data_IF_639298412797
#
_entry.id   IF_639298412797
#
_cell.length_a   1.000
_cell.length_b   1.000
_cell.length_c   1.000
_cell.angle_alpha   90.00
_cell.angle_beta   90.00
_cell.angle_gamma   90.00
#
_symmetry.space_group_name_H-M   'P 1'
#
loop_
_entity.id
_entity.type
_entity.pdbx_description
1 polymer ?
#
# COMPACT_ATOMS: atom_id res chain seq x y z
N UNK A 1 -25.08 -5.74 -3.24
CA UNK A 1 -23.87 -5.21 -1.91
C UNK A 1 -22.83 -4.71 -2.69
N UNK A 2 -22.58 -3.12 -2.27
CA UNK A 2 -21.25 -2.69 -2.81
C UNK A 2 -20.25 -3.08 -1.23
N UNK A 3 -18.69 -2.70 -2.42
CA UNK A 3 -17.44 -3.06 -1.57
C UNK A 3 -17.53 -2.57 0.10
N UNK A 4 -17.99 -0.83 -0.11
CA UNK A 4 -18.52 -0.21 1.38
C UNK A 4 -19.14 -0.90 1.89
N UNK A 5 -20.67 -1.79 1.47
CA UNK A 5 -21.39 -1.91 2.12
C UNK A 5 -20.84 -3.83 2.74
N UNK A 6 -20.53 -4.37 1.82
CA UNK A 6 -19.68 -5.62 2.72
C UNK A 6 -18.77 -5.41 3.65
N UNK A 7 -17.75 -4.43 3.68
CA UNK A 7 -16.83 -3.74 4.57
C UNK A 7 -17.47 -3.68 6.20
N UNK A 8 -18.40 -2.50 5.83
CA UNK A 8 -19.18 -1.97 7.00
C UNK A 8 -20.06 -3.18 7.56
N UNK A 9 -20.41 -4.73 7.12
CA UNK A 9 -21.10 -5.40 7.42
C UNK A 9 -20.38 -6.45 8.32
N UNK A 10 -19.26 -6.63 7.31
CA UNK A 10 -18.41 -7.19 8.26
C UNK A 10 -17.65 -6.66 9.71
N UNK A 11 -17.19 -5.86 9.20
CA UNK A 11 -16.71 -5.18 10.79
C UNK A 11 -18.25 -5.02 11.58
N UNK A 12 -19.38 -4.86 11.14
CA UNK A 12 -20.30 -4.82 12.39
C UNK A 12 -20.05 -6.05 13.12
N UNK A 13 -20.49 -6.85 12.13
CA UNK A 13 -19.92 -8.44 12.93
C UNK A 13 -19.09 -8.75 13.98
N UNK A 14 -17.53 -8.31 13.36
CA UNK A 14 -16.52 -8.59 13.93
C UNK A 14 -16.71 -7.59 15.53
N UNK A 15 -17.14 -6.88 15.11
CA UNK A 15 -17.78 -5.46 16.61
C UNK A 15 -18.62 -6.54 17.60
N UNK A 16 -19.35 -6.91 17.08
CA UNK A 16 -20.70 -7.69 17.70
C UNK A 16 -19.85 -8.99 18.46
N UNK A 17 -19.04 -9.51 17.54
CA UNK A 17 -18.45 -11.13 18.36
C UNK A 17 -17.74 -10.86 19.47
N UNK A 18 -17.12 -9.45 19.35
CA UNK A 18 -16.26 -8.93 20.25
C UNK A 18 -16.96 -7.61 21.64
N UNK A 19 -18.23 -8.34 21.42
CA UNK A 19 -18.75 -6.73 22.39
C UNK A 19 -18.87 -7.52 23.94
N UNK A 20 -18.51 -8.61 23.98
CA UNK A 20 -18.83 -9.58 25.69
C UNK A 20 -17.25 -10.22 25.71
N UNK A 21 -16.55 -9.56 24.85
CA UNK A 21 -15.02 -9.98 25.68
C UNK A 21 -14.09 -8.72 25.78
N UNK A 22 -14.54 -7.01 26.06
CA UNK A 22 -14.19 -5.49 26.06
C UNK A 22 -14.06 -4.79 24.94
N UNK A 23 -14.49 -5.53 23.67
CA UNK A 23 -14.50 -4.98 22.37
C UNK A 23 -12.85 -4.76 21.71
N UNK A 24 -12.70 -4.30 20.66
CA UNK A 24 -11.43 -4.27 19.57
C UNK A 24 -10.33 -3.44 20.40
N UNK A 25 -9.84 -3.91 20.63
CA UNK A 25 -8.05 -3.05 21.36
C UNK A 25 -7.06 -2.88 20.42
N UNK A 26 -6.51 -3.84 19.46
CA UNK A 26 -5.99 -3.95 18.43
C UNK A 26 -6.23 -4.12 16.80
N UNK A 27 -5.65 -3.82 16.15
CA UNK A 27 -5.73 -4.27 15.01
C UNK A 27 -3.95 -4.89 14.02
N UNK A 28 -4.24 -5.73 13.50
CA UNK A 28 -2.81 -6.50 13.07
C UNK A 28 -3.34 -6.44 11.90
N UNK A 29 -2.23 -5.75 10.87
CA UNK A 29 -2.05 -6.05 9.16
C UNK A 29 -1.31 -6.93 9.03
N UNK A 30 -1.42 -8.13 8.27
CA UNK A 30 -0.79 -9.17 7.85
C UNK A 30 -0.96 -9.53 6.64
N UNK A 31 0.30 -9.36 5.45
CA UNK A 31 0.60 -9.71 4.40
C UNK A 31 2.35 -9.86 3.91
N UNK A 32 2.31 -10.18 2.70
CA UNK A 32 3.62 -10.25 2.29
C UNK A 32 3.89 -9.44 0.81
N UNK A 33 5.27 -9.00 0.75
CA UNK A 33 5.03 -8.23 -0.62
C UNK A 33 4.20 -7.07 -0.68
N UNK A 34 3.81 -7.05 -1.93
CA UNK A 34 2.40 -6.28 -2.40
C UNK A 34 1.42 -6.41 -1.49
N UNK A 35 1.24 -6.88 -0.50
CA UNK A 35 -0.36 -7.40 0.18
C UNK A 35 0.77 -6.54 1.57
N UNK A 36 1.65 -6.73 2.22
CA UNK A 36 2.10 -6.08 3.20
C UNK A 36 2.24 -4.51 2.78
N UNK A 37 3.06 -4.07 1.85
CA UNK A 37 2.85 -2.28 1.79
C UNK A 37 1.50 -2.20 1.04
N UNK A 38 0.63 -2.98 0.76
CA UNK A 38 -1.11 -2.65 0.24
C UNK A 38 -1.65 -2.05 2.08
N UNK A 39 -1.09 -2.80 2.80
CA UNK A 39 -1.65 -2.37 4.25
C UNK A 39 -1.40 -1.17 4.57
N UNK A 40 -0.20 -0.36 4.11
CA UNK A 40 0.25 0.83 4.64
C UNK A 40 -0.53 2.22 5.00
N UNK A 41 -1.66 2.12 3.74
CA UNK A 41 -2.68 3.56 4.21
C UNK A 41 -3.62 3.34 4.97
N UNK A 42 -4.12 1.71 5.42
CA UNK A 42 -4.67 1.17 6.61
C UNK A 42 -4.02 1.99 7.88
N UNK A 43 -2.99 1.54 8.08
CA UNK A 43 -2.38 1.29 9.20
C UNK A 43 -2.06 3.21 9.33
N UNK A 44 -1.41 3.73 8.48
CA UNK A 44 -1.01 5.49 8.96
C UNK A 44 -2.45 5.88 8.66
N UNK A 45 -4.01 5.54 8.04
CA UNK A 45 -4.86 6.22 8.61
C UNK A 45 -5.01 5.72 10.43
N UNK A 46 -4.98 4.85 10.61
CA UNK A 46 -5.24 4.14 12.12
C UNK A 46 -4.58 5.21 13.03
N UNK A 47 -3.16 5.21 12.79
CA UNK A 47 -1.97 5.91 13.48
C UNK A 47 -2.51 7.38 13.77
N UNK A 48 -3.10 7.93 12.96
CA UNK A 48 -3.34 9.72 12.93
C UNK A 48 -4.91 9.99 13.19
N UNK A 49 -5.57 8.92 13.30
CA UNK A 49 -6.79 9.17 13.27
C UNK A 49 -8.03 8.43 14.91
N UNK A 50 -7.26 6.92 14.77
CA UNK A 50 -7.95 6.29 15.93
C UNK A 50 -7.12 6.32 17.18
N UNK A 51 -8.14 6.64 18.23
CA UNK A 51 -7.14 6.72 19.66
C UNK A 51 -7.11 5.72 20.54
N UNK A 52 -8.63 4.74 20.50
CA UNK A 52 -8.69 3.63 20.85
C UNK A 52 -8.24 2.41 20.88
N UNK A 53 -7.95 2.65 19.40
CA UNK A 53 -7.91 0.92 18.55
C UNK A 53 -6.28 1.46 18.12
N UNK A 54 -5.21 0.42 19.08
CA UNK A 54 -3.90 0.77 18.04
C UNK A 54 -3.95 -0.56 17.20
N UNK A 55 -3.21 0.09 15.85
CA UNK A 55 -2.67 -0.15 15.03
C UNK A 55 -1.03 -1.04 14.73
N UNK A 56 -1.02 -2.10 14.36
CA UNK A 56 0.28 -2.28 13.63
C UNK A 56 0.46 -3.71 12.31
N UNK A 57 1.31 -3.23 11.46
CA UNK A 57 1.30 -4.21 10.51
C UNK A 57 2.98 -5.28 10.43
N UNK A 58 2.53 -6.40 10.13
CA UNK A 58 3.65 -7.27 9.91
C UNK A 58 3.80 -7.97 8.82
N UNK A 59 4.98 -8.50 8.86
CA UNK A 59 4.99 -9.71 7.13
C UNK A 59 4.71 -10.81 7.95
N UNK A 60 4.40 -11.62 7.05
CA UNK A 60 3.46 -13.28 7.49
C UNK A 60 4.63 -14.04 8.78
N UNK A 61 5.73 -13.87 7.93
CA UNK A 61 6.46 -14.89 8.36
C UNK A 61 7.02 -14.62 9.56
N UNK A 62 7.08 -12.70 9.50
CA UNK A 62 8.09 -11.91 11.25
C UNK A 62 6.19 -12.68 12.21
N UNK A 63 5.21 -12.41 11.81
CA UNK A 63 3.89 -12.44 12.89
C UNK A 63 4.19 -13.93 13.05
N UNK A 64 4.10 -14.97 12.39
CA UNK A 64 4.39 -16.14 12.96
C UNK A 64 5.28 -16.96 14.05
N UNK A 65 6.38 -15.97 14.00
CA UNK A 65 7.76 -16.36 14.47
C UNK A 65 8.29 -15.44 15.93
N UNK A 66 7.30 -14.56 15.65
CA UNK A 66 7.31 -13.20 16.63
C UNK A 66 6.40 -12.73 16.60
N UNK A 67 5.14 -13.62 16.98
CA UNK A 67 3.63 -13.12 17.69
C UNK A 67 3.54 -11.92 18.49
N UNK A 68 3.03 -11.04 18.38
CA UNK A 68 2.72 -10.30 19.25
C UNK A 68 1.95 -10.22 21.22
N UNK A 69 2.57 -10.32 21.83
CA UNK A 69 2.13 -10.92 23.10
C UNK A 69 0.69 -9.83 23.33
N UNK A 70 0.28 -9.13 22.78
CA UNK A 70 -0.96 -8.30 22.83
C UNK A 70 -1.97 -8.71 21.78
N UNK A 71 -1.99 -9.70 21.03
CA UNK A 71 -2.76 -10.62 19.95
C UNK A 71 -3.31 -11.85 20.93
N UNK A 72 -4.24 -11.13 21.23
CA UNK A 72 -5.66 -11.90 22.06
C UNK A 72 -6.92 -11.87 21.63
N UNK A 73 -7.74 -12.14 22.55
CA UNK A 73 -9.50 -12.28 22.16
C UNK A 73 -10.11 -10.64 21.69
N UNK A 74 -8.89 -9.63 21.68
CA UNK A 74 -8.79 -8.27 21.89
C UNK A 74 -8.48 -7.64 20.15
N UNK A 75 -7.84 -8.93 20.36
CA UNK A 75 -7.49 -8.11 18.60
C UNK A 75 -8.23 -8.78 17.30
N UNK A 76 -8.01 -7.47 16.10
CA UNK A 76 -8.16 -8.01 14.88
C UNK A 76 -7.19 -8.34 14.10
N UNK A 77 -6.94 -9.55 13.27
CA UNK A 77 -5.84 -9.82 12.40
C UNK A 77 -6.35 -9.46 10.92
N UNK A 78 -6.10 -8.43 9.78
CA UNK A 78 -6.52 -8.37 8.85
C UNK A 78 -5.69 -8.90 7.57
N UNK A 79 -5.65 -9.76 7.24
CA UNK A 79 -4.88 -10.48 6.67
C UNK A 79 -4.80 -10.93 4.72
N UNK A 80 -4.22 -10.41 4.39
CA UNK A 80 -3.89 -9.65 3.42
C UNK A 80 -3.41 -10.77 2.11
N UNK A 81 -3.73 -11.41 1.47
CA UNK A 81 -2.67 -12.37 0.30
C UNK A 81 -3.88 -12.59 -0.68
N UNK A 82 -3.35 -12.35 -2.17
CA UNK A 82 -4.31 -12.39 -3.36
C UNK A 82 -4.87 -13.86 -3.56
N UNK A 83 -3.56 -15.09 -3.05
CA UNK A 83 -4.31 -16.14 -3.29
C UNK A 83 -3.92 -17.24 -2.53
N UNK A 84 -3.08 -16.33 -1.19
CA UNK A 84 -3.21 -17.07 0.19
C UNK A 84 -1.30 -18.30 -0.30
N UNK A 85 -0.69 -17.40 0.32
CA UNK A 85 0.88 -17.95 0.43
C UNK A 85 0.89 -18.75 1.92
N UNK A 86 1.69 -20.01 1.46
CA UNK A 86 1.77 -20.60 2.50
C UNK A 86 1.71 -19.78 4.28
N UNK A 87 2.75 -18.98 4.12
CA UNK A 87 2.98 -18.29 5.18
C UNK A 87 2.30 -17.37 5.99
N UNK A 88 0.97 -16.69 4.56
CA UNK A 88 0.08 -16.11 5.23
C UNK A 88 -1.29 -16.47 5.74
N UNK A 89 -1.38 -17.96 5.11
CA UNK A 89 -2.45 -19.15 5.38
C UNK A 89 -2.22 -18.95 7.64
N UNK A 90 -0.89 -19.49 7.23
CA UNK A 90 -0.02 -20.02 8.78
C UNK A 90 -0.23 -19.04 9.57
N UNK A 91 0.49 -17.72 9.34
CA UNK A 91 -0.31 -16.29 10.20
C UNK A 91 -1.69 -16.00 10.29
N UNK A 92 -2.62 -16.47 9.50
CA UNK A 92 -3.99 -16.44 10.20
C UNK A 92 -4.13 -17.39 10.92
N UNK A 93 -3.68 -18.84 10.86
CA UNK A 93 -3.99 -19.42 11.93
C UNK A 93 -3.31 -19.28 13.04
N UNK A 94 -2.32 -18.48 12.71
CA UNK A 94 -1.70 -18.46 14.20
C UNK A 94 -2.28 -17.18 15.30
N UNK A 95 -2.86 -16.06 14.18
CA UNK A 95 -3.88 -15.24 14.83
C UNK A 95 -5.34 -15.63 15.57
N UNK A 96 -5.55 -16.60 15.09
CA UNK A 96 -6.88 -16.97 15.00
C UNK A 96 -6.68 -18.13 16.45
N UNK A 97 -5.30 -19.16 16.37
CA UNK A 97 -5.26 -19.79 18.05
C UNK A 97 -4.89 -18.84 18.62
N UNK A 98 -4.65 -17.79 18.99
CA UNK A 98 -4.77 -16.45 19.86
C UNK A 98 -5.59 -15.89 20.40
N UNK A 99 -6.88 -16.16 19.65
CA UNK A 99 -8.11 -16.21 19.89
C UNK A 99 -8.71 -14.56 18.88
N UNK A 100 -7.64 -14.08 18.15
CA UNK A 100 -8.02 -12.90 17.72
C UNK A 100 -9.03 -13.31 16.12
N UNK A 101 -9.73 -12.25 15.65
CA UNK A 101 -11.30 -12.70 15.05
C UNK A 101 -9.79 -12.10 14.00
N UNK A 102 -10.33 -12.95 12.93
CA UNK A 102 -9.34 -12.93 11.25
C UNK A 102 -10.10 -12.59 10.13
N UNK A 103 -9.80 -11.60 9.10
CA UNK A 103 -10.43 -11.06 8.27
C UNK A 103 -9.88 -11.26 7.30
N UNK A 104 -9.96 -12.30 5.97
CA UNK A 104 -9.66 -12.40 4.79
C UNK A 104 -9.80 -11.31 3.65
N UNK A 105 -8.41 -11.05 3.37
CA UNK A 105 -8.63 -9.51 2.25
C UNK A 105 -8.11 -10.53 0.89
N UNK A 106 -8.70 -11.01 -0.34
CA UNK A 106 -8.39 -11.95 -1.33
C UNK A 106 -8.75 -11.38 -2.73
N UNK A 107 -8.25 -12.59 -3.90
CA UNK A 107 -8.71 -12.07 -4.86
C UNK A 107 -8.87 -13.37 -5.38
N UNK A 108 -8.68 -14.55 -4.63
CA UNK A 108 -8.83 -16.03 -5.13
C UNK A 108 -9.04 -17.04 -3.64
N UNK A 109 -10.09 -17.69 -4.00
CA UNK A 109 -10.20 -18.78 -2.99
C UNK A 109 -9.26 -19.62 -2.79
N UNK A 110 -8.74 -20.06 -1.35
CA UNK A 110 -7.52 -20.55 -0.82
C UNK A 110 -7.51 -20.83 0.61
N UNK A 111 -6.86 -21.64 0.98
CA UNK A 111 -6.61 -21.96 2.75
C UNK A 111 -6.95 -20.44 3.30
N UNK A 112 -6.96 -19.41 3.32
CA UNK A 112 -6.63 -18.46 3.39
C UNK A 112 -7.82 -18.14 4.03
N UNK A 113 -8.79 -18.50 2.82
CA UNK A 113 -10.36 -18.09 2.81
C UNK A 113 -10.97 -19.65 3.83
N UNK A 114 -10.10 -20.62 3.71
CA UNK A 114 -10.92 -21.28 4.77
C UNK A 114 -10.46 -21.69 6.11
N UNK A 115 -9.23 -20.27 6.05
CA UNK A 115 -9.04 -20.50 8.17
C UNK A 115 -9.75 -18.95 8.33
N UNK A 116 -9.32 -17.71 7.82
CA UNK A 116 -10.07 -16.84 8.12
C UNK A 116 -11.73 -17.09 8.68
N UNK A 117 -12.09 -15.83 10.08
CA UNK A 117 -13.81 -16.33 10.22
C UNK A 117 -14.51 -15.63 9.37
N UNK A 118 -13.90 -14.12 8.60
CA UNK A 118 -14.80 -13.05 7.60
C UNK A 118 -13.52 -13.10 6.05
N UNK A 119 -14.79 -12.48 5.19
CA UNK A 119 -13.99 -12.28 4.03
C UNK A 119 -14.16 -11.31 3.24
N UNK A 120 -13.11 -10.61 2.75
CA UNK A 120 -13.82 -9.67 1.59
C UNK A 120 -13.02 -10.26 0.32
N UNK A 121 -13.53 -10.01 -0.53
CA UNK A 121 -12.85 -10.27 -1.88
C UNK A 121 -12.69 -8.58 -2.66
N UNK A 122 -11.04 -8.61 -3.31
CA UNK A 122 -10.98 -7.37 -3.80
C UNK A 122 -10.42 -7.39 -5.38
N UNK A 123 -10.40 -6.74 -6.39
CA UNK A 123 -9.75 -6.31 -7.28
C UNK A 123 -8.36 -6.46 -7.58
N UNK A 124 -7.55 -7.27 -8.05
CA UNK A 124 -6.27 -7.03 -8.71
C UNK A 124 -5.85 -5.71 -9.29
N UNK A 125 -5.07 -4.46 -8.82
CA UNK A 125 -4.40 -3.72 -9.45
C UNK A 125 -3.79 -3.64 -10.78
N UNK A 126 -3.31 -4.75 -10.72
CA UNK A 126 -2.81 -5.04 -12.45
C UNK A 126 -4.09 -5.99 -13.17
N UNK A 127 -4.95 -6.08 -13.21
CA UNK A 127 -5.48 -6.39 -14.11
C UNK A 127 -6.41 -4.94 -14.88
N UNK A 128 -6.53 -4.43 -16.00
CA UNK A 128 -6.54 -3.58 -16.70
C UNK A 128 -8.00 -2.90 -16.48
N UNK A 129 -8.93 -4.00 -16.51
CA UNK A 129 -10.34 -3.95 -15.95
C UNK A 129 -11.18 -3.80 -14.29
N UNK A 130 -9.82 -3.79 -13.50
CA UNK A 130 -10.10 -3.62 -11.99
C UNK A 130 -10.56 -2.29 -12.18
N UNK A 131 -11.24 -1.96 -11.09
CA UNK A 131 -11.75 -1.17 -10.21
C UNK A 131 -10.81 -0.48 -9.02
N UNK A 132 -10.20 0.32 -9.50
CA UNK A 132 -8.97 0.76 -8.07
C UNK A 132 -9.27 1.39 -7.25
N UNK A 133 -10.66 1.99 -6.82
CA UNK A 133 -11.26 1.40 -5.55
C UNK A 133 -11.90 0.22 -5.05
N UNK A 134 -11.74 -0.71 -5.35
CA UNK A 134 -11.81 -2.21 -4.80
C UNK A 134 -10.24 -3.09 -4.74
N UNK A 135 -9.69 -2.22 -4.97
CA UNK A 135 -8.15 -2.60 -4.75
C UNK A 135 -7.26 -3.18 -3.50
N UNK A 136 -6.35 -4.28 -3.04
CA UNK A 136 -6.76 -4.35 -1.61
C UNK A 136 -6.17 -2.83 -0.29
N UNK A 137 -5.47 -2.41 -0.96
CA UNK A 137 -4.94 -0.83 -0.06
C UNK A 137 -6.47 -0.28 -0.51
N UNK A 138 -7.79 -0.08 -1.09
CA UNK A 138 -8.56 0.05 -0.85
C UNK A 138 -9.64 -0.33 0.42
N UNK A 139 -9.47 -1.47 -0.14
CA UNK A 139 -9.86 -2.17 1.24
C UNK A 139 -10.00 -1.97 2.15
N UNK A 140 -8.93 -2.60 2.92
CA UNK A 140 -8.56 -2.64 4.03
C UNK A 140 -8.39 -0.98 4.65
N UNK A 141 -7.64 0.17 3.87
CA UNK A 141 -8.16 1.87 4.04
C UNK A 141 -10.06 1.33 4.60
N UNK A 142 -10.97 1.24 3.54
CA UNK A 142 -12.39 1.28 4.09
C UNK A 142 -12.71 0.94 5.47
N UNK A 143 -11.66 -0.88 5.78
CA UNK A 143 -11.97 -1.05 7.06
C UNK A 143 -11.14 -0.20 8.29
N UNK A 144 -10.02 0.33 8.27
CA UNK A 144 -9.73 1.09 9.11
C UNK A 144 -10.44 2.48 9.66
N UNK A 145 -11.24 2.63 8.36
CA UNK A 145 -12.15 3.92 8.65
C UNK A 145 -13.25 3.29 9.23
N UNK A 146 -13.86 2.54 8.84
CA UNK A 146 -14.92 1.44 9.77
C UNK A 146 -15.17 1.68 10.63
N UNK A 147 -13.80 0.68 11.05
CA UNK A 147 -13.32 0.32 12.46
C UNK A 147 -13.38 1.89 13.26
N UNK A 148 -12.41 2.71 12.80
CA UNK A 148 -12.25 3.51 13.71
C UNK A 148 -14.30 4.43 13.90
N UNK A 149 -14.71 4.71 12.54
CA UNK A 149 -16.14 5.09 12.91
C UNK A 149 -17.23 4.51 14.01
N UNK A 150 -16.86 2.79 13.74
CA UNK A 150 -17.99 2.15 14.64
C UNK A 150 -17.48 2.17 16.06
N UNK A 151 -16.34 1.92 16.49
CA UNK A 151 -15.78 2.40 17.72
C UNK A 151 -15.76 3.40 18.29
N UNK A 152 -15.54 4.72 17.96
CA UNK A 152 -14.92 5.79 18.44
C UNK A 152 -15.61 7.08 17.45
N UNK A 153 -16.09 6.85 16.57
CA UNK A 153 -16.76 8.10 15.30
C UNK A 153 -15.21 8.50 15.15
N UNK A 154 -15.60 9.08 13.14
CA UNK A 154 -14.81 9.48 12.80
C UNK A 154 -15.69 10.99 12.15
N UNK A 155 -14.77 12.29 12.30
CA UNK A 155 -15.84 13.86 11.91
C UNK A 155 -15.55 13.80 10.38
N UNK A 156 -14.75 13.10 9.70
CA UNK A 156 -15.16 13.00 7.93
C UNK A 156 -15.44 11.97 7.83
N UNK A 157 -15.71 10.62 8.38
CA UNK A 157 -16.10 9.94 7.81
C UNK A 157 -17.07 9.86 6.52
N UNK A 158 -18.09 10.18 6.23
CA UNK A 158 -18.77 10.52 5.02
C UNK A 158 -18.33 11.29 3.95
N UNK A 159 -17.03 12.12 4.01
CA UNK A 159 -16.31 12.62 3.36
C UNK A 159 -15.17 11.99 2.93
N UNK A 160 -14.93 10.78 3.82
CA UNK A 160 -13.35 10.25 3.23
C UNK A 160 -14.23 9.25 2.39
N UNK A 161 -15.14 8.14 2.99
CA UNK A 161 -16.35 7.09 1.92
C UNK A 161 -16.63 7.63 0.70
N UNK A 162 -17.03 8.79 0.49
CA UNK A 162 -17.46 9.22 -0.75
C UNK A 162 -16.49 9.76 -1.45
N UNK A 163 -15.12 10.49 -1.09
CA UNK A 163 -13.73 10.07 -2.16
C UNK A 163 -13.81 8.91 -2.66
N UNK A 164 -14.03 7.48 -2.04
CA UNK A 164 -13.83 6.26 -2.57
C UNK A 164 -14.41 6.22 -4.53
N UNK A 165 -15.28 6.56 -4.28
CA UNK A 165 -16.06 6.99 -5.99
C UNK A 165 -15.04 7.78 -6.63
N UNK A 166 -14.01 8.81 -6.30
CA UNK A 166 -13.21 9.73 -6.92
C UNK A 166 -12.06 8.70 -7.46
N UNK A 167 -11.85 7.70 -6.82
CA UNK A 167 -10.57 7.23 -7.08
C UNK A 167 -10.14 6.36 -8.64
N UNK A 168 -11.48 5.64 -9.54
CA UNK A 168 -11.30 5.37 -10.30
C UNK A 168 -11.45 7.03 -11.73
N UNK A 169 -11.71 7.57 -11.42
CA UNK A 169 -12.06 8.44 -12.39
C UNK A 169 -10.56 8.92 -12.20
N UNK A 170 -10.05 9.49 -11.31
CA UNK A 170 -8.40 10.11 -11.19
C UNK A 170 -7.85 9.20 -11.63
N UNK A 171 -7.85 7.72 -10.95
CA UNK A 171 -6.62 7.11 -11.89
C UNK A 171 -6.79 7.15 -13.07
N UNK A 172 -7.96 7.21 -14.07
CA UNK A 172 -7.81 7.10 -15.53
C UNK A 172 -7.28 8.39 -16.14
N UNK A 173 -7.74 9.56 -15.37
CA UNK A 173 -6.65 10.82 -16.07
C UNK A 173 -5.52 10.60 -15.43
N UNK A 174 -5.03 10.24 -14.40
CA UNK A 174 -4.02 9.99 -14.27
C UNK A 174 -2.76 9.36 -15.17
N UNK A 175 -3.18 8.36 -15.84
CA UNK A 175 -2.74 7.22 -16.39
C UNK A 175 -2.37 8.23 -17.71
N UNK A 176 -3.53 8.67 -18.43
CA UNK A 176 -3.83 9.64 -19.90
C UNK A 176 -2.38 10.62 -19.43
N UNK A 177 -2.29 11.41 -18.20
CA UNK A 177 -0.84 12.31 -17.84
C UNK A 177 0.24 11.84 -17.66
N UNK A 178 0.78 10.20 -17.05
CA UNK A 178 1.53 9.82 -16.92
C UNK A 178 2.25 9.09 -18.02
N UNK A 179 1.53 8.79 -18.47
CA UNK A 179 1.89 7.82 -19.67
C UNK A 179 3.26 8.14 -21.01
N UNK A 180 3.17 9.86 -20.89
CA UNK A 180 4.49 10.00 -21.98
C UNK A 180 5.86 10.44 -20.77
N UNK A 181 5.08 10.93 -20.10
CA UNK A 181 6.30 10.66 -18.09
C UNK A 181 7.13 9.57 -18.16
N UNK A 182 6.07 8.50 -18.55
CA UNK A 182 7.05 7.01 -17.66
C UNK A 182 7.64 6.62 -19.02
N UNK A 183 7.19 7.15 -19.84
CA UNK A 183 8.08 6.68 -21.26
C UNK A 183 9.53 6.97 -21.60
N UNK A 184 9.63 8.67 -21.24
CA UNK A 184 10.56 9.47 -20.91
C UNK A 184 11.59 8.48 -20.03
N UNK A 185 10.92 8.87 -18.33
CA UNK A 185 11.77 8.09 -17.30
C UNK A 185 12.04 6.86 -17.45
N UNK A 186 11.30 6.04 -18.24
CA UNK A 186 11.59 4.57 -18.67
C UNK A 186 13.54 4.61 -19.51
N UNK A 187 13.38 5.21 -20.64
CA UNK A 187 14.43 5.46 -21.21
C UNK A 187 16.03 6.25 -20.63
N UNK A 188 15.34 7.11 -19.97
CA UNK A 188 16.18 7.65 -18.88
C UNK A 188 16.85 6.75 -18.24
N UNK A 189 16.46 5.55 -17.75
CA UNK A 189 16.58 4.41 -16.69
C UNK A 189 16.91 2.77 -16.93
N UNK A 190 16.37 3.01 -18.21
CA UNK A 190 16.93 1.63 -19.06
C UNK A 190 17.93 0.80 -18.70
N UNK A 191 19.08 1.77 -18.61
CA UNK A 191 20.80 0.91 -18.43
C UNK A 191 21.12 1.19 -16.50
N UNK A 192 20.08 1.78 -16.06
CA UNK A 192 20.63 2.02 -14.33
C UNK A 192 20.81 0.61 -13.57
N UNK A 193 22.06 0.69 -13.34
CA UNK A 193 22.53 -0.62 -11.98
C UNK A 193 21.23 -0.49 -10.74
N UNK A 194 21.04 0.76 -10.20
CA UNK A 194 19.89 0.83 -9.33
C UNK A 194 19.24 1.96 -9.61
N UNK A 195 17.44 1.78 -9.10
CA UNK A 195 16.64 3.13 -9.12
C UNK A 195 16.36 3.95 -7.86
N UNK A 196 16.58 4.48 -7.22
CA UNK A 196 16.48 4.76 -5.76
C UNK A 196 14.60 5.14 -5.77
N UNK A 197 13.94 5.17 -5.02
CA UNK A 197 12.66 5.27 -4.85
C UNK A 197 12.29 5.90 -3.61
N UNK A 198 12.12 7.59 -3.78
CA UNK A 198 11.61 7.97 -2.45
C UNK A 198 10.87 8.64 -2.27
N UNK A 199 10.03 8.33 -1.10
CA UNK A 199 8.93 8.94 -0.60
C UNK A 199 8.62 9.04 0.97
N UNK A 200 7.48 9.63 1.82
CA UNK A 200 7.16 9.28 2.56
C UNK A 200 5.87 9.08 3.38
N UNK A 201 5.48 9.00 5.01
CA UNK A 201 4.21 9.07 5.18
C UNK A 201 3.22 8.42 4.39
N UNK A 202 2.53 8.69 3.53
CA UNK A 202 1.14 8.17 3.03
C UNK A 202 1.11 7.42 1.84
N UNK A 203 2.64 7.81 1.66
CA UNK A 203 3.31 7.19 0.24
C UNK A 203 4.27 5.98 0.40
N UNK A 204 5.09 5.92 1.68
CA UNK A 204 6.20 5.41 2.10
C UNK A 204 5.59 3.84 1.48
N UNK A 205 4.50 3.45 1.58
CA UNK A 205 4.12 1.64 1.10
C UNK A 205 4.07 2.37 -0.15
N UNK A 206 3.72 2.65 -1.23
CA UNK A 206 3.78 2.62 -2.50
C UNK A 206 4.87 2.54 -3.49
N UNK A 207 5.50 3.35 -2.30
CA UNK A 207 7.38 3.08 -3.14
C UNK A 207 8.26 2.18 -2.66
N UNK A 208 7.60 0.97 -1.29
CA UNK A 208 8.26 0.48 -0.67
C UNK A 208 8.01 -1.26 -1.99
N UNK A 209 6.37 -1.17 -2.29
CA UNK A 209 5.81 -1.96 -3.70
C UNK A 209 6.56 -1.64 -4.79
N UNK A 210 6.82 -0.47 -5.44
CA UNK A 210 7.39 -0.22 -6.46
C UNK A 210 8.76 -0.67 -7.09
N UNK A 211 9.95 -0.54 -5.11
CA UNK A 211 10.84 -1.50 -5.50
C UNK A 211 11.17 -2.69 -5.06
N UNK A 212 10.41 -3.35 -4.47
CA UNK A 212 10.80 -4.65 -4.16
C UNK A 212 9.65 -4.99 -5.39
N UNK A 213 8.85 -4.48 -5.58
CA UNK A 213 7.85 -6.34 -6.58
C UNK A 213 8.17 -5.41 -8.29
N UNK A 214 7.70 -4.27 -8.32
CA UNK A 214 7.92 -3.79 -9.68
C UNK A 214 9.66 -3.75 -10.10
N UNK A 215 10.11 -2.99 -9.63
CA UNK A 215 11.66 -2.96 -9.27
C UNK A 215 12.72 -4.37 -9.81
N UNK A 216 12.72 -4.97 -8.43
CA UNK A 216 13.27 -5.96 -8.20
C UNK A 216 12.66 -7.26 -8.64
N UNK A 217 11.76 -7.59 -8.34
CA UNK A 217 11.04 -8.71 -8.52
C UNK A 217 10.98 -9.11 -9.81
N UNK A 218 10.04 -8.06 -10.54
CA UNK A 218 9.38 -8.10 -12.19
C UNK A 218 10.62 -8.01 -13.03
N UNK A 219 11.16 -7.11 -12.95
CA UNK A 219 12.18 -6.19 -13.29
C UNK A 219 13.82 -6.70 -13.52
N UNK A 220 13.93 -7.38 -12.13
CA UNK A 220 15.08 -7.54 -11.79
C UNK A 220 16.22 -6.66 -11.99
N UNK A 221 15.70 -5.72 -11.47
CA UNK A 221 16.96 -4.10 -11.24
C UNK A 221 17.35 -3.83 -10.01
N UNK A 222 18.15 -3.69 -9.35
CA UNK A 222 18.10 -3.16 -8.24
C UNK A 222 17.68 -2.03 -7.87
N UNK A 223 17.24 -1.90 -6.28
CA UNK A 223 16.15 -0.68 -6.09
C UNK A 223 16.18 -0.76 -4.72
N UNK A 224 16.24 0.60 -3.98
CA UNK A 224 15.68 0.72 -3.04
C UNK A 224 15.07 2.10 -2.78
N UNK A 225 14.34 1.67 -1.15
CA UNK A 225 12.97 2.48 -1.00
C UNK A 225 14.05 3.68 0.37
N UNK A 226 13.58 5.13 -0.39
CA UNK A 226 14.16 5.69 0.89
C UNK A 226 13.05 6.78 1.42
N UNK A 227 13.30 6.55 2.82
CA UNK A 227 11.93 7.43 3.33
C UNK A 227 12.52 8.88 3.27
N UNK A 228 11.59 9.65 3.04
CA UNK A 228 12.09 11.01 2.91
C UNK A 228 12.15 11.86 3.84
N UNK A 229 11.74 11.51 4.95
CA UNK A 229 12.27 11.98 5.88
C UNK A 229 13.54 11.92 6.77
N UNK A 230 13.94 10.71 6.64
CA UNK A 230 14.98 10.17 7.02
C UNK A 230 16.62 10.58 5.94
N UNK A 231 15.87 10.84 4.65
CA UNK A 231 16.82 11.37 3.30
C UNK A 231 18.07 12.02 3.63
N UNK A 232 17.94 13.10 4.77
CA UNK A 232 19.00 14.36 5.34
C UNK A 232 19.62 13.06 6.39
N UNK A 233 19.52 12.12 6.79
CA UNK A 233 20.33 11.26 7.84
C UNK A 233 20.93 10.27 7.35
N UNK A 234 21.63 10.59 6.15
CA UNK A 234 22.66 9.43 5.78
C UNK A 234 22.13 9.01 3.88
N UNK A 235 21.05 8.74 3.54
CA UNK A 235 20.76 8.68 2.08
C UNK A 235 21.45 9.79 1.42
N UNK A 236 21.01 11.34 1.35
CA UNK A 236 21.77 12.33 0.62
C UNK A 236 23.15 12.14 -0.22
N UNK A 237 23.65 11.28 0.89
CA UNK A 237 25.38 11.49 0.29
C UNK A 237 25.37 10.40 -1.03
N UNK A 238 24.66 9.93 -0.93
CA UNK A 238 24.23 9.20 -2.76
C UNK A 238 24.08 10.22 -3.65
N UNK A 239 23.53 10.98 -3.51
CA UNK A 239 23.08 11.65 -4.65
C UNK A 239 24.47 12.96 -5.49
N UNK A 240 24.24 12.23 -6.72
CA UNK A 240 25.24 12.74 -7.90
C UNK A 240 23.70 12.94 -9.03
N UNK A 241 25.35 13.82 -9.76
CA UNK A 241 24.50 14.10 -11.30
C UNK A 241 24.24 12.85 -11.73
N UNK A 242 24.45 11.78 -11.55
CA UNK A 242 24.90 10.47 -12.10
C UNK A 242 23.44 9.39 -11.32
N UNK A 243 23.07 9.82 -10.11
CA UNK A 243 21.74 8.97 -9.31
C UNK A 243 20.60 9.08 -10.19
N UNK A 244 20.42 7.85 -10.00
CA UNK A 244 18.63 7.89 -10.26
C UNK A 244 17.76 7.59 -9.57
N UNK A 245 17.05 8.73 -9.44
CA UNK A 245 16.17 8.60 -8.21
C UNK A 245 14.47 9.53 -8.55
N UNK A 246 13.65 8.80 -8.00
CA UNK A 246 12.52 8.84 -8.54
C UNK A 246 12.02 8.90 -7.46
N UNK A 247 11.44 10.66 -6.78
CA UNK A 247 10.74 10.72 -5.99
C UNK A 247 9.45 11.29 -5.81
N UNK A 248 8.54 10.46 -4.93
CA UNK A 248 7.22 10.70 -4.82
C UNK A 248 6.46 11.92 -4.20
N UNK A 249 5.69 12.53 -4.38
CA UNK A 249 5.47 13.90 -3.79
C UNK A 249 3.73 13.68 -3.11
N UNK A 250 3.50 13.58 -1.83
CA UNK A 250 2.33 13.24 -1.00
C UNK A 250 1.69 14.36 -1.38
N UNK A 251 0.11 14.56 -1.12
CA UNK A 251 -0.46 15.90 -0.57
C UNK A 251 -0.76 15.19 1.06
N UNK A 252 -1.46 16.25 1.63
CA UNK A 252 -1.68 15.79 3.08
C UNK A 252 -0.69 16.35 3.84
N UNK A 253 -0.51 16.38 5.28
CA UNK A 253 0.12 17.08 6.37
C UNK A 253 1.60 17.09 6.56
N UNK A 254 2.12 15.87 5.88
CA UNK A 254 3.68 15.69 6.08
C UNK A 254 4.44 16.15 4.51
N UNK A 255 3.69 16.98 3.63
CA UNK A 255 3.97 17.18 2.08
C UNK A 255 5.18 18.47 2.76
N UNK A 256 5.40 18.93 3.39
CA UNK A 256 6.46 19.47 3.59
C UNK A 256 7.97 19.01 4.21
N UNK A 257 7.74 17.72 4.12
CA UNK A 257 9.00 17.25 4.30
C UNK A 257 9.43 16.53 2.73
N UNK A 258 7.98 16.49 1.59
CA UNK A 258 8.67 15.78 0.01
C UNK A 258 9.33 17.52 -0.82
N UNK A 259 8.78 18.67 0.09
CA UNK A 259 9.09 19.82 -0.51
C UNK A 259 10.69 20.04 -0.07
N UNK A 260 10.98 19.97 1.14
CA UNK A 260 11.95 19.91 1.50
C UNK A 260 12.97 19.04 0.42
N UNK A 261 13.13 18.05 0.52
CA UNK A 261 13.72 16.63 -0.53
C UNK A 261 13.71 17.85 -1.86
N UNK A 262 12.86 18.15 -2.81
CA UNK A 262 12.79 18.59 -3.73
C UNK A 262 13.52 19.85 -4.13
N UNK A 263 13.93 20.64 -3.24
CA UNK A 263 14.75 21.77 -3.11
C UNK A 263 16.08 21.15 -3.05
N UNK A 264 16.43 20.27 -2.58
CA UNK A 264 17.66 20.06 -1.84
C UNK A 264 18.12 18.69 -3.52
N UNK A 265 17.26 17.57 -3.94
CA UNK A 265 17.44 17.29 -5.42
C UNK A 265 17.19 18.10 -6.51
N UNK A 266 16.94 19.06 -6.24
CA UNK A 266 16.69 20.06 -7.49
C UNK A 266 17.96 20.58 -7.87
N UNK A 267 18.92 20.76 -6.61
CA UNK A 267 19.84 21.82 -6.42
C UNK A 267 21.03 20.75 -6.75
N UNK A 268 21.20 19.87 -6.78
CA UNK A 268 22.69 18.62 -6.34
C UNK A 268 22.25 17.44 -6.98
N UNK A 269 21.05 17.22 -7.98
CA UNK A 269 20.77 15.88 -8.44
C UNK A 269 21.13 16.32 -9.93
N UNK A 270 20.99 15.80 -10.59
CA UNK A 270 20.80 15.66 -12.12
C UNK A 270 19.94 15.22 -13.06
N UNK A 271 19.61 14.94 -14.28
CA UNK A 271 18.43 14.39 -15.03
C UNK A 271 17.52 13.21 -15.41
N UNK A 272 18.44 12.24 -13.88
CA UNK A 272 17.83 11.27 -13.31
C UNK A 272 16.80 11.78 -12.30
N UNK A 273 17.04 12.44 -11.92
CA UNK A 273 15.96 12.80 -10.62
C UNK A 273 14.55 12.98 -11.25
N UNK A 274 13.85 11.89 -11.19
CA UNK A 274 12.40 12.46 -11.36
C UNK A 274 11.44 12.70 -10.18
N UNK A 275 10.45 13.29 -10.56
CA UNK A 275 9.60 13.76 -9.60
C UNK A 275 7.94 13.71 -10.06
N UNK A 276 7.36 12.85 -9.24
CA UNK A 276 5.81 12.85 -9.19
C UNK A 276 5.32 13.19 -8.57
N UNK A 277 4.06 14.71 -8.64
CA UNK A 277 3.12 14.80 -7.34
C UNK A 277 2.24 14.67 -7.84
N UNK A 278 1.00 14.38 -6.03
CA UNK A 278 0.20 13.84 -6.03
C UNK A 278 -0.89 15.07 -6.50
N UNK A 279 -0.42 16.30 -6.57
CA UNK A 279 -1.77 17.50 -7.24
C UNK A 279 -1.43 17.32 -8.55
N UNK A 280 -0.33 16.78 -9.08
CA UNK A 280 -0.38 16.48 -10.96
C UNK A 280 -1.26 14.87 -11.55
N UNK A 281 -1.44 14.34 -10.47
CA UNK A 281 -2.13 13.12 -10.79
C UNK A 281 -3.87 12.68 -9.61
N UNK A 282 -4.37 14.73 -9.50
CA UNK A 282 -5.55 14.89 -9.52
C UNK A 282 -6.09 14.42 -8.02
N UNK A 283 -5.39 14.24 -7.13
CA UNK A 283 -5.54 14.21 -5.16
C UNK A 283 -6.02 15.25 -5.02
N UNK A 284 -5.90 16.49 -5.39
CA UNK A 284 -6.43 18.06 -5.32
C UNK A 284 -7.85 17.64 -5.39
N UNK A 285 -8.26 16.84 -6.55
CA UNK A 285 -9.93 16.40 -6.44
C UNK A 285 -10.62 16.59 -5.23
N UNK A 286 -9.69 16.12 -4.06
CA UNK A 286 -10.29 14.91 -3.17
C UNK A 286 -10.26 16.16 -2.42
N UNK A 287 -11.24 16.48 -1.84
CA UNK A 287 -11.13 17.29 -0.28
C UNK A 287 -10.04 17.03 0.75
N UNK A 288 -9.04 18.57 0.55
CA UNK A 288 -7.92 18.25 1.46
C UNK A 288 -7.84 17.66 3.11
N UNK A 289 -8.81 17.56 3.51
CA UNK A 289 -9.25 16.74 4.92
C UNK A 289 -8.69 15.32 5.39
N UNK A 290 -9.23 14.76 4.14
CA UNK A 290 -9.05 13.32 3.73
C UNK A 290 -8.06 12.95 2.90
N UNK A 291 -7.68 13.54 1.16
CA UNK A 291 -6.73 13.87 0.20
C UNK A 291 -5.90 12.72 1.01
N UNK A 292 -4.79 13.36 1.88
CA UNK A 292 -3.98 12.45 2.07
C UNK A 292 -3.67 10.82 2.28
N UNK A 293 -4.86 9.89 2.27
CA UNK A 293 -5.08 8.55 3.04
C UNK A 293 -5.48 8.06 1.56
N UNK A 294 -5.46 8.81 0.41
CA UNK A 294 -5.51 8.21 -1.15
C UNK A 294 -4.60 8.44 -1.59
N UNK A 295 -3.87 9.23 -1.29
CA UNK A 295 -2.16 8.98 -2.03
C UNK A 295 -1.23 7.35 -2.79
N UNK A 296 -1.75 6.61 -1.58
CA UNK A 296 -1.32 4.93 -1.83
C UNK A 296 -2.03 4.33 -3.20
N UNK A 297 -3.49 4.91 -3.16
CA UNK A 297 -5.08 4.18 -3.95
C UNK A 297 -4.39 4.75 -5.67
N UNK A 298 -3.82 5.95 -5.85
CA UNK A 298 -3.52 6.00 -6.97
C UNK A 298 -2.29 6.49 -7.41
N UNK A 299 -0.82 6.22 -6.71
CA UNK A 299 0.01 6.12 -6.52
C UNK A 299 0.74 4.58 -7.27
N UNK A 300 0.07 3.49 -6.41
CA UNK A 300 0.44 1.99 -6.50
C UNK A 300 0.01 1.50 -7.76
N UNK A 301 -1.35 1.48 -8.09
CA UNK A 301 -1.66 1.41 -9.65
C UNK A 301 -1.14 2.26 -10.92
N UNK A 302 -0.49 3.39 -10.18
CA UNK A 302 0.16 4.34 -11.84
C UNK A 302 1.48 3.51 -11.70
N UNK A 303 2.06 3.76 -10.23
CA UNK A 303 3.87 3.05 -10.22
C UNK A 303 3.46 1.12 -11.21
N UNK A 304 2.71 0.44 -10.80
CA UNK A 304 2.78 -1.05 -11.53
C UNK A 304 2.65 -0.80 -13.14
N UNK A 305 1.21 0.07 -13.03
CA UNK A 305 0.68 -0.29 -14.61
C UNK A 305 0.80 0.56 -15.85
N UNK A 306 1.58 1.93 -15.28
CA UNK A 306 2.27 2.85 -16.26
C UNK A 306 3.83 2.66 -15.97
N UNK A 307 4.71 3.05 -15.12
CA UNK A 307 6.08 3.35 -14.68
C UNK A 307 7.00 1.81 -15.02
N UNK A 308 6.39 0.45 -14.41
CA UNK A 308 6.82 -0.70 -14.42
C UNK A 308 6.79 -1.00 -15.67
N UNK A 309 5.44 -1.00 -16.44
CA UNK A 309 5.18 -1.61 -17.61
C UNK A 309 6.37 -0.80 -19.11
N UNK A 310 6.40 0.46 -18.52
CA UNK A 310 7.08 1.51 -19.70
C UNK A 310 8.71 0.90 -19.45
N UNK A 311 9.18 0.53 -18.02
CA UNK A 311 10.69 0.42 -18.40
C UNK A 311 10.90 -1.05 -18.69
N UNK A 312 9.92 -1.94 -18.52
CA UNK A 312 9.97 -3.56 -18.99
C UNK A 312 10.01 -3.49 -20.78
N UNK A 313 9.03 -2.31 -21.04
CA UNK A 313 9.04 -2.53 -22.63
C UNK A 313 10.68 -2.15 -23.34
N UNK A 314 10.91 -0.93 -22.72
CA UNK A 314 12.51 -0.40 -23.00
C UNK A 314 13.34 -1.08 -22.59
N UNK A 315 13.19 -1.53 -21.31
CA UNK A 315 14.54 -3.11 -21.05
C UNK A 315 14.40 -4.67 -21.98
N UNK A 316 13.09 -4.57 -22.41
CA UNK A 316 12.87 -5.80 -23.09
C UNK A 316 12.66 -6.88 -22.17
N UNK A 317 12.33 -6.40 -20.81
CA UNK A 317 12.23 -7.46 -19.81
C UNK A 317 10.72 -7.77 -20.19
N UNK A 318 10.88 -9.42 -19.64
CA UNK A 318 8.98 -9.73 -19.98
C UNK A 318 9.31 -9.17 -18.01
N UNK A 319 8.28 -8.93 -17.43
CA UNK A 319 7.81 -8.63 -16.44
C UNK A 319 7.14 -9.53 -15.33
N UNK A 320 6.01 -10.86 -16.80
CA UNK A 320 5.59 -11.80 -15.71
C UNK A 320 6.78 -13.38 -15.50
N UNK A 321 8.18 -12.78 -16.04
CA UNK A 321 9.13 -13.68 -16.24
C UNK A 321 10.02 -13.84 -14.87
N UNK A 322 9.94 -14.60 -13.84
CA UNK A 322 10.52 -14.77 -12.63
C UNK A 322 11.93 -15.70 -12.76
N UNK A 323 13.17 -15.39 -11.92
CA UNK A 323 14.07 -16.13 -11.96
C UNK A 323 13.76 -17.27 -10.91
N UNK A 324 13.38 -16.86 -9.85
CA UNK A 324 13.27 -18.35 -8.67
C UNK A 324 11.91 -18.44 -7.98
N UNK A 325 11.21 -16.91 -8.00
CA UNK A 325 9.65 -17.54 -7.53
C UNK A 325 8.86 -18.26 -8.04
N UNK A 326 8.36 -19.05 -7.33
CA UNK A 326 7.32 -19.92 -8.12
C UNK A 326 8.24 -21.24 -9.18
N UNK A 327 9.17 -21.45 -8.89
CA UNK A 327 10.12 -22.51 -9.75
C UNK A 327 10.77 -23.14 -8.98
N UNK A 328 10.94 -22.84 -7.86
CA UNK A 328 12.14 -22.96 -6.81
C UNK A 328 11.28 -23.76 -5.17
N UNK A 329 11.43 -24.69 -4.36
CA UNK A 329 11.23 -24.54 -3.15
C UNK A 329 12.23 -23.57 -2.19
N UNK A 330 11.10 -22.66 -1.25
CA UNK A 330 11.79 -21.33 -0.42
C UNK A 330 11.28 -21.50 1.09
#
# INVERSE_FOLDING_TARGET
MTTQEQVKDVVSQVLADKADKGGIKRVVWIGAGGSNGGNYPAQYFMEHEATQVVSSSYTSNEFVHATPAYVNENAVAVVVSMRGTKETIVAAQVAKDHGASTIAIYVDESGLTEVCDYKIQYDSLAVDESCMGRTNSAVVTMIAMELTQQTEGYAEYETAMAAFDLVDPIYRKAVEYTRPLAAKWAEQNADKPCINVMAQGPLFGAAYVFSICNVQEMLQIDSCTINTCDFFHGPFEILDKRTSLFQLISVGRSRCNDERGIRFVNQYGGERVYQLDAKELGLNDIKDSVSEYFNHLIFAPILNNVYMRALSAVTHKDYMTRRYMWKLDY
#
